data_IF_827405908722
#
_entry.id   IF_827405908722
#
_cell.length_a   1.000
_cell.length_b   1.000
_cell.length_c   1.000
_cell.angle_alpha   90.00
_cell.angle_beta   90.00
_cell.angle_gamma   90.00
#
_symmetry.space_group_name_H-M   'P 1'
#
loop_
_entity.id
_entity.type
_entity.pdbx_description
1 polymer ?
#
# COMPACT_ATOMS: atom_id res chain seq x y z
N UNK A 1 66.78 0.54 -46.24
CA UNK A 1 66.03 -0.36 -45.16
C UNK A 1 66.13 0.96 -44.02
N UNK A 2 66.32 1.93 -44.01
CA UNK A 2 66.23 3.40 -42.93
C UNK A 2 64.80 3.81 -43.34
N UNK A 3 64.31 3.82 -44.42
CA UNK A 3 62.99 4.18 -44.93
C UNK A 3 61.33 3.21 -44.66
N UNK A 4 61.46 2.10 -44.72
CA UNK A 4 61.09 1.08 -44.37
C UNK A 4 60.56 1.12 -43.18
N UNK A 5 61.03 1.35 -42.21
CA UNK A 5 60.96 1.29 -40.36
C UNK A 5 60.38 2.30 -40.26
N UNK A 6 60.31 3.64 -40.57
CA UNK A 6 59.93 4.82 -40.51
C UNK A 6 58.26 4.62 -40.71
N UNK A 7 57.81 3.75 -41.91
CA UNK A 7 56.45 4.07 -42.57
C UNK A 7 55.51 2.94 -41.62
N UNK A 8 56.64 1.90 -41.14
CA UNK A 8 55.62 1.15 -39.83
C UNK A 8 54.80 1.37 -38.57
N UNK A 9 56.35 2.59 -38.20
CA UNK A 9 56.13 3.22 -37.01
C UNK A 9 54.84 4.29 -37.06
N UNK A 10 54.66 5.17 -37.97
CA UNK A 10 53.25 5.86 -38.21
C UNK A 10 52.62 4.67 -38.85
N UNK A 11 52.31 3.78 -39.20
CA UNK A 11 50.78 3.28 -39.39
C UNK A 11 50.81 2.58 -37.98
N UNK A 12 51.20 2.16 -37.39
CA UNK A 12 51.44 1.76 -35.56
C UNK A 12 50.63 2.73 -35.50
N UNK A 13 50.90 3.56 -34.74
CA UNK A 13 50.50 4.81 -33.98
C UNK A 13 49.31 5.34 -34.69
N UNK A 14 48.77 5.51 -36.12
CA UNK A 14 47.77 5.61 -36.42
C UNK A 14 46.48 4.46 -36.35
N UNK A 15 46.57 3.45 -36.16
CA UNK A 15 45.94 2.34 -35.81
C UNK A 15 45.86 2.23 -34.45
N UNK A 16 46.95 2.78 -33.59
CA UNK A 16 46.34 2.97 -31.65
C UNK A 16 45.69 3.99 -31.49
N UNK A 17 45.95 4.94 -32.44
CA UNK A 17 45.25 6.32 -32.27
C UNK A 17 44.03 6.19 -32.36
N UNK A 18 43.60 5.57 -33.58
CA UNK A 18 42.11 5.27 -34.05
C UNK A 18 41.41 4.16 -33.41
N UNK A 19 42.15 3.32 -32.48
CA UNK A 19 41.54 1.99 -31.70
C UNK A 19 41.26 3.16 -30.45
N UNK A 20 42.19 3.92 -29.72
CA UNK A 20 41.68 4.83 -28.58
C UNK A 20 40.62 5.78 -29.23
N UNK A 21 40.72 6.29 -29.77
CA UNK A 21 39.80 6.97 -30.18
C UNK A 21 38.02 6.52 -30.49
N UNK A 22 38.06 5.36 -31.05
CA UNK A 22 36.86 4.55 -31.16
C UNK A 22 36.49 3.93 -29.38
N UNK A 23 37.62 3.23 -28.96
CA UNK A 23 37.42 3.15 -27.41
C UNK A 23 36.45 3.88 -26.51
N UNK A 24 37.11 5.38 -26.02
CA UNK A 24 36.81 6.62 -26.21
C UNK A 24 35.17 7.40 -26.39
N UNK A 25 34.94 6.66 -27.39
CA UNK A 25 34.07 6.97 -27.84
C UNK A 25 32.59 5.87 -27.48
N UNK A 26 32.98 4.69 -28.02
CA UNK A 26 32.14 4.18 -27.25
C UNK A 26 32.14 4.03 -25.56
N UNK A 27 33.34 4.28 -24.70
CA UNK A 27 33.21 4.76 -23.59
C UNK A 27 32.01 5.47 -23.20
N UNK A 28 32.14 6.88 -24.34
CA UNK A 28 31.00 8.35 -23.70
C UNK A 28 29.99 7.54 -23.82
N UNK A 29 29.40 7.01 -25.02
CA UNK A 29 27.98 6.33 -25.65
C UNK A 29 27.13 5.28 -24.45
N UNK A 30 28.19 4.58 -23.58
CA UNK A 30 27.95 3.36 -22.61
C UNK A 30 27.51 4.59 -21.24
N UNK A 31 28.34 5.18 -21.29
CA UNK A 31 28.53 6.07 -19.93
C UNK A 31 26.78 6.86 -20.27
N UNK A 32 27.13 7.51 -21.40
CA UNK A 32 25.79 8.15 -21.84
C UNK A 32 24.41 7.38 -21.63
N UNK A 33 24.33 6.08 -22.10
CA UNK A 33 23.28 5.53 -22.34
C UNK A 33 23.14 5.05 -20.76
N UNK A 34 23.82 4.77 -19.58
CA UNK A 34 23.61 4.49 -18.31
C UNK A 34 23.16 5.87 -17.43
N UNK A 35 23.49 7.18 -18.21
CA UNK A 35 23.01 8.14 -16.92
C UNK A 35 21.51 8.25 -17.36
N UNK A 36 21.04 8.09 -18.97
CA UNK A 36 19.40 8.39 -19.34
C UNK A 36 19.04 7.21 -18.80
N UNK A 37 19.22 5.97 -18.71
CA UNK A 37 18.36 4.82 -17.36
C UNK A 37 18.61 5.51 -16.81
N UNK A 38 19.70 5.90 -15.62
CA UNK A 38 19.68 6.07 -14.32
C UNK A 38 17.97 7.60 -13.92
N UNK A 39 18.36 8.41 -15.07
CA UNK A 39 17.42 9.94 -15.21
C UNK A 39 16.42 9.19 -15.62
N UNK A 40 15.96 8.19 -16.32
CA UNK A 40 14.47 7.38 -16.62
C UNK A 40 13.96 7.10 -15.36
N UNK A 41 14.41 6.19 -14.75
CA UNK A 41 14.53 5.44 -13.60
C UNK A 41 13.83 6.34 -12.66
N UNK A 42 14.50 7.53 -12.38
CA UNK A 42 14.33 8.78 -10.96
C UNK A 42 12.96 9.04 -11.47
N UNK A 43 12.19 9.67 -12.79
CA UNK A 43 11.37 10.19 -13.63
C UNK A 43 10.13 9.43 -13.13
N UNK A 44 10.66 7.96 -14.17
CA UNK A 44 9.51 6.69 -13.76
C UNK A 44 9.29 6.43 -12.32
N UNK A 45 9.68 6.09 -11.31
CA UNK A 45 9.27 6.42 -9.93
C UNK A 45 8.40 7.58 -9.53
N UNK A 46 9.60 8.86 -9.63
CA UNK A 46 8.60 10.13 -9.02
C UNK A 46 7.37 10.15 -9.64
N UNK A 47 7.11 10.06 -10.97
CA UNK A 47 5.54 10.05 -11.68
C UNK A 47 5.11 8.84 -10.81
N UNK A 48 5.07 7.59 -10.53
CA UNK A 48 4.35 6.60 -10.22
C UNK A 48 4.20 6.76 -8.40
N UNK A 49 5.13 7.52 -7.75
CA UNK A 49 4.95 8.05 -6.37
C UNK A 49 3.67 9.02 -6.50
N UNK A 50 3.61 10.14 -7.36
CA UNK A 50 3.16 11.30 -7.25
C UNK A 50 1.53 10.83 -7.88
N UNK A 51 1.30 10.13 -8.74
CA UNK A 51 -0.25 10.33 -9.13
C UNK A 51 -0.65 8.85 -9.25
N UNK A 52 -1.83 8.92 -8.15
CA UNK A 52 -2.94 7.95 -7.74
C UNK A 52 -3.10 7.48 -9.70
N UNK A 53 -3.34 7.91 -10.63
CA UNK A 53 -3.67 7.70 -11.73
C UNK A 53 -3.18 6.99 -12.41
N UNK A 54 -1.82 6.89 -12.60
CA UNK A 54 -0.81 6.26 -13.22
C UNK A 54 -0.61 4.89 -12.13
N UNK A 55 -0.68 5.01 -11.16
CA UNK A 55 -0.57 3.86 -9.99
C UNK A 55 -2.02 2.65 -10.73
N UNK A 56 -2.91 3.60 -10.59
CA UNK A 56 -4.21 2.79 -10.82
C UNK A 56 -3.98 2.28 -12.49
N UNK A 57 -3.82 2.85 -13.27
CA UNK A 57 -3.58 2.05 -14.75
C UNK A 57 -2.34 1.43 -14.73
N UNK A 58 -1.41 1.06 -14.28
CA UNK A 58 -0.13 0.15 -13.93
C UNK A 58 -0.64 -0.85 -12.92
N UNK A 59 -1.24 -1.00 -12.18
CA UNK A 59 -1.93 -1.91 -11.30
C UNK A 59 -3.13 -2.60 -12.16
N UNK A 60 -4.02 -1.81 -12.40
CA UNK A 60 -5.73 -2.61 -12.66
C UNK A 60 -6.36 -3.25 -11.78
N UNK A 61 -6.58 -4.66 -12.04
CA UNK A 61 -7.38 -5.27 -10.86
C UNK A 61 -6.62 -5.33 -9.81
N UNK A 62 -5.37 -4.70 -9.29
CA UNK A 62 -4.36 -5.33 -8.01
C UNK A 62 -4.50 -4.04 -7.34
N UNK A 63 -5.30 -2.61 -8.00
CA UNK A 63 -5.41 -1.16 -7.15
C UNK A 63 -6.34 -1.03 -5.85
N UNK A 64 -5.37 -1.67 -4.84
CA UNK A 64 -6.32 -1.71 -3.52
C UNK A 64 -5.96 -0.06 -3.11
N UNK A 65 -5.74 0.84 -3.21
CA UNK A 65 -5.41 2.19 -2.65
C UNK A 65 -6.52 2.41 -2.11
N UNK A 66 -6.87 3.88 -1.31
CA UNK A 66 -8.28 4.03 -1.67
C UNK A 66 -8.72 3.89 0.32
N UNK A 67 -10.22 4.47 0.48
CA UNK A 67 -10.73 4.51 1.61
C UNK A 67 -11.11 3.48 1.41
N UNK A 68 -11.46 2.75 3.41
CA UNK A 68 -12.43 1.23 3.45
C UNK A 68 -13.25 1.38 4.60
N UNK A 69 -14.55 0.58 4.49
CA UNK A 69 -14.81 0.10 5.72
C UNK A 69 -14.25 -1.23 6.40
N UNK A 70 -13.66 -1.33 7.78
CA UNK A 70 -13.02 -2.67 7.72
C UNK A 70 -13.82 -3.11 9.22
N UNK A 71 -14.37 -4.30 9.11
CA UNK A 71 -15.40 -4.67 10.27
C UNK A 71 -15.06 -5.87 10.85
N UNK A 72 -14.14 -5.65 12.35
CA UNK A 72 -14.07 -6.88 12.82
C UNK A 72 -14.60 -7.93 13.91
N UNK A 73 -14.63 -8.83 13.30
CA UNK A 73 -15.35 -9.79 13.67
C UNK A 73 -15.15 -11.22 14.33
N UNK A 74 -15.82 -11.48 15.48
CA UNK A 74 -15.37 -12.44 16.66
C UNK A 74 -16.63 -13.54 16.27
N UNK A 75 -16.59 -14.35 15.57
CA UNK A 75 -17.81 -15.64 14.89
C UNK A 75 -17.86 -16.75 15.96
N UNK A 76 -16.45 -17.15 17.24
CA UNK A 76 -16.96 -17.53 17.99
C UNK A 76 -18.23 -17.38 19.00
N UNK A 77 -17.87 -15.57 19.25
CA UNK A 77 -18.96 -15.27 20.39
C UNK A 77 -20.09 -14.74 19.38
N UNK A 78 -20.14 -14.28 17.66
CA UNK A 78 -21.01 -14.29 16.93
C UNK A 78 -20.95 -12.42 17.49
N UNK A 79 -19.83 -11.53 17.66
CA UNK A 79 -19.82 -10.52 17.81
C UNK A 79 -19.48 -9.80 17.07
N UNK A 80 -20.00 -8.63 16.28
CA UNK A 80 -18.99 -7.01 15.65
C UNK A 80 -18.70 -6.32 16.95
N UNK A 81 -17.33 -6.75 17.07
CA UNK A 81 -16.29 -6.37 17.82
C UNK A 81 -15.96 -4.49 17.43
N UNK A 82 -15.73 -3.91 16.60
CA UNK A 82 -15.44 -2.86 16.25
C UNK A 82 -15.45 -2.84 15.05
N UNK A 83 -15.44 -1.37 14.53
CA UNK A 83 -15.41 -0.81 12.74
C UNK A 83 -14.15 -0.03 12.54
N UNK A 84 -13.66 -0.31 11.56
CA UNK A 84 -12.48 0.81 10.95
C UNK A 84 -12.62 1.61 10.12
N UNK A 85 -12.55 2.72 9.80
CA UNK A 85 -12.35 3.51 8.53
C UNK A 85 -10.97 3.61 8.45
N UNK A 86 -10.28 2.62 7.39
CA UNK A 86 -9.12 2.33 7.11
C UNK A 86 -8.86 3.22 5.46
N UNK A 87 -7.41 3.70 4.93
CA UNK A 87 -6.82 4.34 4.03
C UNK A 87 -5.79 3.32 3.96
N UNK A 88 -5.77 2.66 2.75
CA UNK A 88 -5.20 2.22 2.01
C UNK A 88 -3.89 2.70 0.94
N UNK A 89 -2.88 3.45 0.86
CA UNK A 89 -1.81 4.23 0.25
C UNK A 89 -1.02 3.86 -0.15
N UNK A 90 -0.30 4.21 -1.34
CA UNK A 90 1.45 3.85 -1.99
C UNK A 90 2.05 5.09 -1.56
N UNK A 91 3.04 5.35 -0.70
CA UNK A 91 3.94 6.26 -0.03
C UNK A 91 5.25 5.91 0.09
N UNK A 92 6.26 6.85 -0.48
CA UNK A 92 7.97 6.55 -0.37
C UNK A 92 8.16 5.02 -0.72
N UNK A 93 7.50 4.79 -1.84
CA UNK A 93 7.97 3.07 -2.63
C UNK A 93 6.96 2.00 -2.12
N UNK A 94 6.46 2.26 -0.72
CA UNK A 94 5.63 0.59 -0.05
C UNK A 94 4.29 1.25 0.09
N UNK A 95 3.51 0.24 0.35
CA UNK A 95 1.98 0.16 0.96
C UNK A 95 2.13 0.95 2.60
N UNK A 96 1.30 1.83 2.77
CA UNK A 96 0.77 2.51 3.88
C UNK A 96 -1.09 1.69 3.98
N UNK A 97 -0.85 1.35 5.00
CA UNK A 97 -2.10 0.36 6.12
C UNK A 97 -2.49 1.30 7.32
N UNK A 98 -3.40 2.37 7.24
CA UNK A 98 -3.72 2.42 8.64
C UNK A 98 -5.27 3.07 8.45
N UNK A 99 -5.27 3.56 10.06
CA UNK A 99 -7.03 3.70 10.10
C UNK A 99 -7.23 4.59 11.31
N UNK A 100 -8.47 4.55 11.60
CA UNK A 100 -9.27 5.35 12.68
C UNK A 100 -10.41 4.16 13.10
N UNK A 101 -10.14 3.14 14.61
CA UNK A 101 -10.97 2.29 14.97
C UNK A 101 -12.02 2.89 16.00
N UNK A 102 -13.26 2.62 15.68
CA UNK A 102 -14.29 3.14 16.44
C UNK A 102 -15.32 1.78 16.45
N UNK A 103 -15.82 2.21 18.04
CA UNK A 103 -17.07 1.11 18.61
C UNK A 103 -18.01 0.99 17.46
N UNK A 104 -18.88 0.30 17.78
CA UNK A 104 -19.91 0.17 16.39
C UNK A 104 -20.91 1.45 17.10
N UNK A 105 -21.13 2.00 18.10
CA UNK A 105 -21.95 2.94 18.25
C UNK A 105 -21.21 4.64 17.89
N UNK A 106 -20.23 4.32 16.83
CA UNK A 106 -19.19 5.41 16.06
C UNK A 106 -18.43 6.23 17.29
N UNK A 107 -18.22 5.93 18.41
CA UNK A 107 -17.53 6.86 19.01
C UNK A 107 -16.06 5.91 18.94
N UNK A 108 -15.29 6.98 18.74
CA UNK A 108 -13.45 6.56 18.35
C UNK A 108 -13.10 6.15 19.69
N UNK A 109 -12.38 4.81 19.44
CA UNK A 109 -11.62 3.72 20.55
C UNK A 109 -9.99 3.79 20.57
N UNK A 110 -9.70 4.04 18.79
CA UNK A 110 -8.06 4.61 18.75
C UNK A 110 -7.70 4.60 17.29
N UNK A 111 -6.21 4.52 17.00
CA UNK A 111 -6.37 4.58 15.45
C UNK A 111 -5.21 3.84 15.39
N UNK A 112 -4.67 2.97 14.69
CA UNK A 112 -3.35 2.32 14.18
C UNK A 112 -2.75 2.81 12.50
N UNK A 113 -1.27 2.13 12.44
CA UNK A 113 -0.61 2.60 11.08
C UNK A 113 -0.15 1.28 11.34
N UNK A 114 0.32 1.08 9.89
CA UNK A 114 1.10 -0.47 9.41
C UNK A 114 2.86 0.60 9.54
N UNK A 115 3.83 -0.61 10.18
CA UNK A 115 4.94 -0.42 10.20
C UNK A 115 5.63 -0.96 8.97
N UNK A 116 4.76 -2.50 8.75
CA UNK A 116 5.45 -3.11 7.44
C UNK A 116 4.27 -3.34 6.74
N UNK A 117 3.88 -3.00 5.36
CA UNK A 117 3.00 -3.87 4.41
C UNK A 117 3.70 -3.86 3.24
N UNK A 118 2.93 -5.39 2.41
CA UNK A 118 3.49 -5.58 1.55
C UNK A 118 1.85 -6.86 0.65
N UNK A 119 2.26 -6.45 -0.59
CA UNK A 119 1.01 -7.11 -1.35
C UNK A 119 1.53 -7.72 -2.47
N UNK A 120 0.93 -9.04 -2.43
CA UNK A 120 1.52 -10.09 -3.72
C UNK A 120 0.19 -11.02 -3.82
N UNK A 121 -0.28 -11.29 -4.94
CA UNK A 121 -1.33 -12.62 -4.95
C UNK A 121 -2.67 -12.11 -4.63
N UNK A 122 -2.95 -10.77 -4.44
CA UNK A 122 -4.18 -10.45 -3.67
C UNK A 122 -4.40 -10.22 -2.38
N UNK A 123 -2.97 -10.82 -1.49
CA UNK A 123 -3.13 -10.46 -0.35
C UNK A 123 -2.37 -9.52 -0.07
N UNK A 124 -2.08 -8.57 0.84
CA UNK A 124 -1.98 -7.83 1.85
C UNK A 124 -1.53 -8.54 3.22
N UNK A 125 -0.12 -8.70 3.25
CA UNK A 125 0.55 -8.88 4.87
C UNK A 125 0.65 -7.39 5.38
N UNK A 126 1.00 -7.32 6.79
CA UNK A 126 1.17 -6.37 7.54
C UNK A 126 1.69 -5.98 8.98
N UNK A 127 1.75 -5.52 9.70
CA UNK A 127 2.78 -5.47 11.04
C UNK A 127 1.87 -4.47 11.04
N UNK A 128 1.19 -3.77 12.34
CA UNK A 128 0.46 -2.74 12.73
C UNK A 128 1.28 -2.73 14.37
N UNK A 129 0.88 -1.00 14.49
CA UNK A 129 1.28 -0.24 15.86
C UNK A 129 -0.61 0.03 16.17
N UNK A 130 -1.05 0.15 17.28
CA UNK A 130 -2.40 0.65 17.62
C UNK A 130 -2.26 1.62 18.80
N UNK A 131 -2.80 2.74 18.91
CA UNK A 131 -2.92 3.90 20.06
C UNK A 131 -4.72 3.86 19.99
N UNK A 132 -4.95 3.20 21.79
CA UNK A 132 -6.09 3.19 22.11
C UNK A 132 -5.94 4.29 23.07
N UNK A 133 -7.09 5.43 22.46
CA UNK A 133 -7.84 6.70 22.91
C UNK A 133 -8.19 6.64 24.77
N UNK A 134 -8.60 5.34 25.24
CA UNK A 134 -9.26 5.56 26.39
C UNK A 134 -8.37 4.96 27.45
N UNK A 135 -7.21 4.55 27.39
CA UNK A 135 -6.33 3.75 28.16
C UNK A 135 -5.12 4.58 28.62
N UNK A 136 -4.33 5.42 27.70
CA UNK A 136 -3.15 5.71 28.20
C UNK A 136 -2.19 4.56 28.31
N UNK A 137 -2.75 3.54 27.82
CA UNK A 137 -2.05 2.19 27.67
C UNK A 137 -0.70 2.34 26.78
N UNK A 138 0.09 1.37 26.18
CA UNK A 138 0.74 1.02 25.66
C UNK A 138 0.63 0.93 24.24
N UNK A 139 1.94 1.10 23.21
CA UNK A 139 1.58 0.97 21.94
C UNK A 139 1.51 -0.81 21.89
N UNK A 140 -0.05 -1.38 21.14
CA UNK A 140 -0.01 -2.68 20.70
C UNK A 140 0.44 -2.97 19.68
N UNK A 141 0.84 -3.98 19.37
CA UNK A 141 1.63 -4.48 18.06
C UNK A 141 0.41 -5.81 17.68
N UNK A 142 0.33 -5.65 16.47
CA UNK A 142 -0.04 -7.09 15.71
C UNK A 142 0.16 -6.96 14.38
N UNK A 143 -0.37 -8.31 13.57
CA UNK A 143 -0.06 -8.93 12.47
C UNK A 143 -1.35 -9.19 11.69
N UNK A 144 -1.45 -8.81 10.48
CA UNK A 144 -2.68 -9.81 9.35
C UNK A 144 -2.43 -10.06 8.39
N UNK A 145 -3.64 -9.93 7.89
CA UNK A 145 -3.23 -10.48 6.25
C UNK A 145 -4.67 -10.29 5.78
N UNK A 146 -4.88 -9.47 4.36
CA UNK A 146 -6.20 -9.42 3.93
C UNK A 146 -5.71 -9.72 2.91
N UNK A 147 -6.98 -10.58 2.06
CA UNK A 147 -7.04 -11.07 0.64
C UNK A 147 -8.44 -10.31 0.26
N UNK A 148 -7.85 -9.79 -0.86
CA UNK A 148 -8.87 -8.68 -1.68
C UNK A 148 -9.77 -9.47 -2.87
N UNK A 149 -10.91 -9.22 -2.83
CA UNK A 149 -11.62 -10.16 -3.99
C UNK A 149 -11.30 -9.13 -5.64
N UNK A 150 -11.52 -10.25 -6.62
CA UNK A 150 -11.88 -9.96 -7.94
C UNK A 150 -12.78 -9.96 -8.59
N UNK A 151 -13.85 -9.38 -8.24
CA UNK A 151 -15.18 -9.28 -8.69
C UNK A 151 -15.25 -8.28 -9.52
N UNK A 152 -14.29 -6.76 -9.67
CA UNK A 152 -14.63 -5.89 -10.95
C UNK A 152 -13.16 -5.56 -11.52
N UNK A 153 -13.15 -4.79 -12.27
CA UNK A 153 -11.55 -3.87 -12.85
C UNK A 153 -10.92 -3.34 -11.54
N UNK A 154 -11.46 -3.13 -10.17
CA UNK A 154 -10.92 -2.73 -9.14
C UNK A 154 -11.21 -3.55 -7.84
N UNK A 155 -10.27 -4.28 -6.55
CA UNK A 155 -11.17 -4.93 -5.66
C UNK A 155 -12.33 -3.62 -4.47
N UNK A 156 -13.50 -4.54 -4.68
CA UNK A 156 -14.73 -4.06 -3.90
C UNK A 156 -14.69 -4.70 -2.37
N UNK A 157 -14.24 -5.22 -2.00
CA UNK A 157 -14.35 -6.08 -0.48
C UNK A 157 -12.53 -6.98 -0.53
N UNK A 158 -12.36 -7.32 0.96
CA UNK A 158 -11.65 -8.23 1.25
C UNK A 158 -12.14 -8.68 2.61
N UNK A 159 -11.34 -9.90 2.52
CA UNK A 159 -11.67 -10.79 4.27
C UNK A 159 -10.39 -11.29 4.74
N UNK A 160 -10.31 -11.58 6.17
CA UNK A 160 -9.00 -11.79 6.55
C UNK A 160 -8.98 -11.81 7.69
N UNK A 161 -7.81 -12.33 8.79
CA UNK A 161 -7.44 -11.98 10.12
C UNK A 161 -6.44 -10.88 10.62
N UNK A 162 -6.66 -10.41 11.85
CA UNK A 162 -5.32 -9.87 12.46
C UNK A 162 -5.24 -10.42 13.50
N UNK A 163 -3.88 -10.86 14.42
CA UNK A 163 -3.69 -11.17 15.40
C UNK A 163 -2.90 -9.99 16.25
N UNK A 164 -3.74 -9.94 17.36
CA UNK A 164 -2.65 -8.47 18.07
C UNK A 164 -2.59 -9.56 19.41
N UNK A 165 -1.12 -8.73 19.70
CA UNK A 165 -0.30 -9.69 20.73
C UNK A 165 -0.40 -9.11 21.86
N UNK A 166 -1.41 -8.31 22.48
CA UNK A 166 -1.75 -8.14 23.88
C UNK A 166 -2.45 -8.69 24.32
N UNK A 167 -3.41 -9.10 23.51
CA UNK A 167 -4.62 -9.97 23.69
C UNK A 167 -4.61 -11.09 23.43
N UNK A 168 -3.28 -11.73 22.52
CA UNK A 168 -3.54 -12.95 22.31
C UNK A 168 -4.55 -13.46 21.25
N UNK A 169 -5.58 -12.61 20.86
CA UNK A 169 -6.48 -12.68 20.01
C UNK A 169 -6.35 -12.71 18.41
N UNK A 170 -7.32 -13.76 17.67
CA UNK A 170 -7.35 -13.25 16.05
C UNK A 170 -8.43 -13.44 16.21
N UNK A 171 -8.42 -12.25 15.22
CA UNK A 171 -10.13 -11.43 14.90
C UNK A 171 -10.44 -11.52 13.52
N UNK A 172 -11.17 -12.20 13.15
CA UNK A 172 -11.71 -11.62 11.71
C UNK A 172 -12.33 -10.34 10.83
N UNK A 173 -11.92 -10.35 9.95
CA UNK A 173 -11.74 -8.77 9.22
C UNK A 173 -12.60 -8.91 8.15
N UNK A 174 -13.55 -8.13 8.09
CA UNK A 174 -14.16 -8.21 6.24
C UNK A 174 -14.45 -6.72 5.95
N UNK A 175 -13.74 -6.43 4.49
CA UNK A 175 -13.80 -5.09 4.47
C UNK A 175 -14.29 -5.14 3.59
N UNK A 176 -14.73 -3.76 3.12
CA UNK A 176 -15.74 -2.96 1.79
C UNK A 176 -15.15 -1.42 1.59
N UNK A 177 -14.65 -1.29 0.23
CA UNK A 177 -14.56 -0.28 -0.20
C UNK A 177 -15.70 1.09 -0.51
N UNK A 178 -14.86 2.38 -0.29
CA UNK A 178 -16.00 3.35 0.14
C UNK A 178 -15.37 3.91 -1.39
N UNK A 179 -16.77 3.76 -2.05
CA UNK A 179 -16.88 4.68 -3.73
C UNK A 179 -17.67 5.66 -3.78
N UNK A 180 -18.48 5.96 -2.90
CA UNK A 180 -19.54 7.26 -3.24
C UNK A 180 -18.58 8.09 -2.45
N UNK A 181 -18.74 9.24 -3.61
CA UNK A 181 -18.49 10.76 -3.11
C UNK A 181 -19.44 11.08 -1.90
N UNK A 182 -20.49 10.75 -1.87
CA UNK A 182 -21.03 11.46 -0.45
C UNK A 182 -20.64 10.78 1.01
N UNK A 183 -20.41 9.29 0.97
CA UNK A 183 -19.78 9.01 2.32
C UNK A 183 -18.03 9.41 1.98
N UNK A 184 -17.53 9.72 1.23
CA UNK A 184 -16.01 10.00 0.84
C UNK A 184 -16.28 11.06 1.54
N UNK A 185 -17.10 12.52 1.48
CA UNK A 185 -17.02 13.54 1.70
C UNK A 185 -17.61 13.79 3.16
N UNK A 186 -18.41 12.68 3.89
CA UNK A 186 -18.67 12.68 5.34
C UNK A 186 -17.24 12.30 6.53
N UNK A 187 -16.43 11.28 5.70
CA UNK A 187 -15.10 10.84 6.02
C UNK A 187 -14.36 12.43 6.63
N UNK A 188 -14.45 13.44 5.94
CA UNK A 188 -13.92 14.72 6.46
C UNK A 188 -14.33 14.86 7.83
N UNK A 189 -15.54 14.58 8.16
CA UNK A 189 -15.42 15.28 9.52
C UNK A 189 -15.80 14.49 10.36
N UNK A 190 -15.79 14.19 11.77
CA UNK A 190 -15.85 13.22 13.02
C UNK A 190 -17.32 12.69 13.10
N UNK A 191 -18.21 13.70 13.27
CA UNK A 191 -19.36 13.37 13.31
C UNK A 191 -19.97 12.72 11.43
N UNK A 192 -19.35 12.77 11.00
CA UNK A 192 -19.40 12.30 9.41
C UNK A 192 -18.87 10.77 9.51
N UNK A 193 -17.77 10.61 10.33
CA UNK A 193 -17.60 9.31 10.23
C UNK A 193 -17.99 8.39 11.22
N UNK A 194 -18.45 8.84 12.63
CA UNK A 194 -19.23 8.03 13.35
C UNK A 194 -20.94 7.84 12.64
N UNK A 195 -21.24 8.60 11.89
CA UNK A 195 -22.56 7.97 11.26
C UNK A 195 -22.37 7.29 9.94
N UNK A 196 -20.91 7.14 9.72
CA UNK A 196 -20.54 5.79 8.64
C UNK A 196 -20.34 4.55 9.63
N UNK A 197 -19.95 5.04 10.58
CA UNK A 197 -19.63 3.32 11.31
C UNK A 197 -20.78 3.36 11.74
N UNK A 198 -21.66 3.80 12.30
CA UNK A 198 -23.08 3.22 12.49
C UNK A 198 -23.70 2.63 11.24
N UNK A 199 -24.06 3.19 10.11
CA UNK A 199 -24.80 2.71 9.29
C UNK A 199 -24.26 1.15 8.60
N UNK A 200 -22.76 1.08 8.70
CA UNK A 200 -22.37 -0.29 8.12
C UNK A 200 -22.67 -1.37 9.42
N UNK A 201 -22.40 -0.86 10.60
CA UNK A 201 -22.59 -1.25 11.62
C UNK A 201 -23.92 -2.19 11.50
N UNK A 202 -25.21 -1.04 11.74
CA UNK A 202 -26.47 -1.23 11.37
C UNK A 202 -26.97 -2.65 10.00
N UNK A 203 -26.25 -2.47 9.00
CA UNK A 203 -26.48 -3.25 7.80
C UNK A 203 -25.40 -4.34 7.86
N UNK A 204 -24.54 -4.92 8.65
CA UNK A 204 -24.06 -5.71 9.39
C UNK A 204 -25.07 -6.70 9.86
N UNK A 205 -25.27 -6.08 11.19
CA UNK A 205 -26.54 -6.74 11.92
C UNK A 205 -27.84 -7.68 11.17
N UNK A 206 -28.03 -6.31 10.35
CA UNK A 206 -29.55 -6.50 9.74
C UNK A 206 -29.16 -8.25 8.79
N UNK A 207 -28.07 -8.04 8.40
CA UNK A 207 -27.83 -9.22 6.89
C UNK A 207 -27.19 -10.81 8.01
N UNK A 208 -26.96 -10.22 9.07
CA UNK A 208 -26.51 -11.55 9.67
C UNK A 208 -27.22 -11.08 11.46
N UNK A 209 -28.60 -11.37 11.02
CA UNK A 209 -29.17 -11.47 12.55
C UNK A 209 -28.24 -12.67 13.84
N UNK A 210 -27.54 -13.69 13.26
CA UNK A 210 -26.67 -14.41 14.51
C UNK A 210 -26.26 -13.72 15.41
N UNK A 211 -25.49 -12.44 14.62
CA UNK A 211 -24.64 -11.68 15.31
C UNK A 211 -24.83 -10.35 16.31
N UNK A 212 -24.42 -10.05 17.46
CA UNK A 212 -24.67 -8.57 17.84
C UNK A 212 -23.71 -7.58 18.02
N UNK A 213 -23.77 -6.69 18.36
CA UNK A 213 -22.94 -5.60 18.53
C UNK A 213 -22.78 -5.81 19.50
N UNK A 214 -21.09 -5.62 20.05
CA UNK A 214 -20.19 -5.61 21.74
C UNK A 214 -20.52 -4.30 21.85
N UNK A 215 -21.03 -3.97 22.96
CA UNK A 215 -21.39 -2.91 24.09
C UNK A 215 -19.56 -2.74 24.22
N UNK A 216 -19.29 -1.56 23.95
CA UNK A 216 -17.83 -0.60 23.84
C UNK A 216 -17.95 -0.08 25.31
#
# INVERSE_FOLDING_TARGET
MAAYVGSAIILRDKILALGIKNGIAIGILVFFAIVVTKIGESIGRSLVERSKFIRKLILGKDYIEGSWVDLSIDHQNKLLRAVALVEIEYQNGSIAFGGQVFGCNGVPVGNFDSSVAGYKNNTLWYVYNREVVFENKEKATGRGELKFTRESHNPTSYYGSFFDTETELEISVEGARIQDKKTLKMLRKQEGKAQVVKEYSERFVNNHPAYRISEA
#
